data_IF_215965004227
#
_entry.id   IF_215965004227
#
_cell.length_a   1.000
_cell.length_b   1.000
_cell.length_c   1.000
_cell.angle_alpha   90.00
_cell.angle_beta   90.00
_cell.angle_gamma   90.00
#
_symmetry.space_group_name_H-M   'P 1'
#
loop_
_entity.id
_entity.type
_entity.pdbx_description
1 polymer ?
#
# COMPACT_ATOMS: atom_id res chain seq x y z
N UNK A 1 -35.38 -22.97 -0.92
CA UNK A 1 -34.35 -23.09 -1.94
C UNK A 1 -34.28 -22.60 -2.52
N UNK A 2 -33.35 -21.34 -2.57
CA UNK A 2 -32.19 -20.98 -3.20
C UNK A 2 -32.42 -21.53 -5.06
N UNK A 3 -32.10 -20.19 -5.86
CA UNK A 3 -30.56 -20.07 -5.90
C UNK A 3 -30.77 -18.62 -6.54
N UNK A 4 -30.15 -17.10 -5.47
CA UNK A 4 -29.37 -15.95 -6.29
C UNK A 4 -28.24 -15.62 -5.93
N UNK A 5 -27.10 -16.38 -6.27
CA UNK A 5 -25.62 -16.13 -5.90
C UNK A 5 -24.52 -16.14 -7.12
N UNK A 6 -25.46 -15.67 -8.56
CA UNK A 6 -24.33 -15.61 -9.44
C UNK A 6 -24.59 -14.58 -10.26
N UNK A 7 -24.21 -13.65 -9.62
CA UNK A 7 -23.75 -12.12 -9.97
C UNK A 7 -23.18 -11.57 -9.12
N UNK A 8 -22.13 -11.70 -8.36
CA UNK A 8 -21.58 -10.88 -7.40
C UNK A 8 -19.84 -11.14 -7.55
N UNK A 9 -19.81 -12.98 -8.42
CA UNK A 9 -18.30 -12.96 -8.72
C UNK A 9 -17.90 -12.71 -10.24
N UNK A 10 -18.64 -12.38 -11.00
CA UNK A 10 -18.66 -11.74 -12.37
C UNK A 10 -17.94 -10.50 -12.58
N UNK A 11 -18.65 -9.91 -11.31
CA UNK A 11 -17.86 -7.74 -11.26
C UNK A 11 -16.57 -7.76 -10.60
N UNK A 12 -15.89 -9.26 -9.76
CA UNK A 12 -14.72 -8.60 -9.64
C UNK A 12 -13.63 -9.11 -10.49
N UNK A 13 -13.91 -9.86 -11.30
CA UNK A 13 -13.03 -9.94 -12.53
C UNK A 13 -12.77 -8.86 -13.65
N UNK A 14 -13.79 -8.31 -13.46
CA UNK A 14 -13.49 -7.23 -14.84
C UNK A 14 -13.05 -6.16 -14.35
N UNK A 15 -12.96 -5.69 -12.67
CA UNK A 15 -12.32 -4.50 -11.92
C UNK A 15 -10.80 -5.11 -11.53
N UNK A 16 -10.56 -6.46 -11.46
CA UNK A 16 -8.97 -7.10 -11.40
C UNK A 16 -8.73 -7.00 -13.30
N UNK A 17 -9.05 -7.08 -13.89
CA UNK A 17 -8.41 -6.62 -15.10
C UNK A 17 -8.51 -5.35 -15.40
N UNK A 18 -9.16 -4.52 -15.04
CA UNK A 18 -9.27 -2.95 -15.36
C UNK A 18 -8.16 -2.78 -14.48
N UNK A 19 -7.55 -3.25 -13.55
CA UNK A 19 -6.51 -2.29 -12.52
C UNK A 19 -5.12 -2.97 -12.84
N UNK A 20 -4.99 -4.30 -13.16
CA UNK A 20 -4.46 -5.07 -13.72
C UNK A 20 -3.73 -4.56 -15.15
N UNK A 21 -4.86 -4.24 -16.22
CA UNK A 21 -4.93 -3.30 -17.32
C UNK A 21 -3.74 -1.96 -17.16
N UNK A 22 -4.61 -1.15 -16.15
CA UNK A 22 -3.85 0.30 -16.31
C UNK A 22 -2.20 -0.21 -15.81
N UNK A 23 -2.20 -1.18 -14.77
CA UNK A 23 -0.87 -1.38 -14.13
C UNK A 23 0.08 -2.10 -15.36
N UNK A 24 -0.71 -2.68 -16.33
CA UNK A 24 0.44 -2.99 -17.65
C UNK A 24 -0.02 -2.10 -18.96
N UNK A 25 -0.69 -0.64 -18.81
CA UNK A 25 -0.35 0.61 -19.99
C UNK A 25 0.16 1.25 -19.72
N UNK A 26 0.70 1.68 -18.48
CA UNK A 26 1.59 2.58 -18.45
C UNK A 26 2.95 2.21 -18.64
N UNK A 27 3.13 0.85 -18.80
CA UNK A 27 4.61 -0.09 -19.28
C UNK A 27 4.96 0.25 -20.62
N UNK A 28 4.46 0.96 -21.60
CA UNK A 28 4.67 1.35 -23.19
C UNK A 28 4.86 2.64 -23.53
N UNK A 29 6.01 3.51 -23.13
CA UNK A 29 5.93 4.80 -24.03
C UNK A 29 7.20 5.18 -23.38
N UNK A 30 8.46 4.85 -24.47
CA UNK A 30 9.32 4.46 -24.45
C UNK A 30 10.15 6.36 -25.17
N UNK A 31 11.07 6.52 -24.72
CA UNK A 31 12.53 7.13 -25.24
C UNK A 31 13.19 8.88 -25.14
N UNK A 32 14.25 9.14 -24.83
CA UNK A 32 15.01 10.18 -24.95
C UNK A 32 14.87 11.28 -23.86
N UNK A 33 16.43 11.30 -23.10
CA UNK A 33 17.83 11.26 -23.27
C UNK A 33 18.23 11.46 -22.38
N UNK A 34 19.73 11.00 -22.30
CA UNK A 34 20.48 11.31 -20.88
C UNK A 34 21.17 13.03 -21.52
N UNK A 35 22.04 13.68 -20.12
CA UNK A 35 23.16 13.62 -19.71
C UNK A 35 23.84 13.26 -18.28
N UNK A 36 24.57 12.54 -17.99
CA UNK A 36 26.20 12.67 -17.17
C UNK A 36 26.05 13.67 -16.24
N UNK A 37 26.81 13.11 -15.08
CA UNK A 37 27.60 13.39 -13.77
C UNK A 37 27.27 14.29 -12.78
N UNK A 38 27.43 13.69 -11.64
CA UNK A 38 28.71 14.16 -10.86
C UNK A 38 28.24 13.40 -9.34
N UNK A 39 29.15 12.61 -8.51
CA UNK A 39 29.18 12.33 -7.43
C UNK A 39 29.65 13.06 -6.50
N UNK A 40 28.87 13.17 -5.06
CA UNK A 40 28.54 14.14 -4.12
C UNK A 40 28.97 12.83 -3.05
N UNK A 41 29.87 13.16 -2.42
CA UNK A 41 30.84 11.88 -0.91
C UNK A 41 29.17 12.75 0.00
N UNK A 42 28.87 11.79 0.38
CA UNK A 42 27.04 11.94 1.86
C UNK A 42 28.47 11.92 3.00
N UNK A 43 29.10 12.34 3.95
CA UNK A 43 29.67 12.37 5.15
C UNK A 43 28.57 11.25 5.88
N UNK A 44 28.84 10.10 6.64
CA UNK A 44 28.40 9.25 7.52
C UNK A 44 28.41 9.98 9.06
N UNK A 45 26.86 10.12 9.27
CA UNK A 45 26.82 10.99 10.36
C UNK A 45 25.72 9.91 10.99
N UNK A 46 27.00 8.63 12.59
CA UNK A 46 26.19 7.66 13.35
C UNK A 46 25.21 8.38 13.92
N UNK A 47 24.25 7.41 13.76
CA UNK A 47 23.21 8.01 14.38
C UNK A 47 22.56 7.56 15.70
N UNK A 48 22.79 8.03 17.10
CA UNK A 48 22.43 7.73 18.27
C UNK A 48 20.94 7.13 18.15
N UNK A 49 20.68 5.73 18.97
CA UNK A 49 19.52 5.09 18.71
C UNK A 49 18.67 6.01 19.95
N UNK A 50 17.86 7.05 19.64
CA UNK A 50 16.82 7.56 20.48
C UNK A 50 15.67 6.40 20.62
N UNK A 51 14.83 6.02 22.13
CA UNK A 51 13.84 5.34 22.10
C UNK A 51 13.04 5.56 21.37
N UNK A 52 12.41 5.08 20.67
CA UNK A 52 11.09 4.82 19.34
C UNK A 52 10.03 5.17 20.30
N UNK A 53 9.50 6.47 20.40
CA UNK A 53 8.32 6.90 21.13
C UNK A 53 7.72 6.58 19.80
N UNK A 54 6.62 5.61 19.74
CA UNK A 54 5.86 4.87 19.16
C UNK A 54 4.67 6.38 18.62
N UNK A 55 4.70 6.60 17.70
CA UNK A 55 3.07 8.10 17.46
C UNK A 55 1.71 7.06 17.97
N UNK A 56 0.54 7.71 18.05
CA UNK A 56 -0.35 6.82 18.81
C UNK A 56 -1.10 6.36 16.85
N UNK A 57 -0.83 7.25 15.88
CA UNK A 57 -1.26 7.01 14.16
C UNK A 57 -0.42 5.70 13.55
N UNK A 58 1.58 5.75 14.33
CA UNK A 58 2.00 4.29 14.05
C UNK A 58 1.07 2.92 14.46
N UNK A 59 0.63 2.90 15.92
CA UNK A 59 0.20 1.90 16.11
C UNK A 59 -0.85 1.44 16.03
N UNK A 60 -2.03 2.34 15.50
CA UNK A 60 -3.31 2.12 14.62
C UNK A 60 -3.00 1.62 13.63
N UNK A 61 -1.98 2.09 12.87
CA UNK A 61 -1.45 1.76 11.60
C UNK A 61 -1.04 0.48 11.26
N UNK A 62 0.02 -0.11 12.17
CA UNK A 62 0.59 -1.73 12.15
C UNK A 62 -0.71 -2.37 13.01
N UNK A 63 -1.64 -1.74 13.63
CA UNK A 63 -2.73 -2.62 14.26
C UNK A 63 -3.66 -3.07 13.24
N UNK A 64 -3.44 -2.20 12.45
CA UNK A 64 -4.22 -2.46 11.00
C UNK A 64 -3.95 -3.20 9.72
N UNK A 65 -2.69 -3.42 9.75
CA UNK A 65 -1.95 -3.83 8.51
C UNK A 65 -2.09 -5.21 9.11
N UNK A 66 -1.86 -5.84 10.94
CA UNK A 66 -1.58 -7.00 10.94
C UNK A 66 -2.94 -7.67 10.91
N UNK A 67 -4.14 -7.16 10.51
CA UNK A 67 -5.39 -8.06 9.98
C UNK A 67 -5.12 -8.57 8.42
N UNK A 68 -3.99 -8.34 7.48
CA UNK A 68 -3.29 -8.70 6.61
C UNK A 68 -2.51 -9.67 7.07
N UNK A 69 -3.17 -10.93 7.75
CA UNK A 69 -1.38 -11.68 8.07
C UNK A 69 -1.65 -13.15 6.89
N UNK A 70 -2.30 -13.09 6.42
CA UNK A 70 -1.91 -14.16 5.25
C UNK A 70 -3.49 -15.15 5.39
N UNK A 71 -4.20 -15.42 6.48
CA UNK A 71 -5.49 -15.58 6.57
C UNK A 71 -6.29 -14.85 6.06
N UNK A 72 -7.12 -15.49 5.12
CA UNK A 72 -8.49 -15.85 4.10
C UNK A 72 -9.63 -14.91 5.37
N UNK A 73 -10.30 -13.13 5.08
CA UNK A 73 -11.31 -13.02 6.39
C UNK A 73 -12.33 -12.87 5.85
N UNK A 74 -13.32 -13.30 6.91
CA UNK A 74 -15.00 -13.41 6.30
C UNK A 74 -16.03 -12.84 7.70
N UNK A 75 -17.08 -12.75 7.05
CA UNK A 75 -17.96 -12.12 8.43
C UNK A 75 -17.17 -11.32 9.66
N UNK A 76 -17.05 -11.81 10.90
CA UNK A 76 -16.76 -10.86 11.65
C UNK A 76 -15.39 -10.43 11.48
N UNK A 77 -14.60 -11.31 11.39
CA UNK A 77 -13.06 -10.63 10.83
C UNK A 77 -13.16 -9.52 9.66
N UNK A 78 -13.96 -9.42 8.88
CA UNK A 78 -13.99 -8.44 7.58
C UNK A 78 -15.03 -7.02 8.75
N UNK A 79 -15.52 -6.69 9.40
CA UNK A 79 -16.07 -6.11 10.55
C UNK A 79 -15.33 -5.61 10.92
N UNK A 80 -14.38 -6.22 11.74
CA UNK A 80 -13.35 -5.55 12.86
C UNK A 80 -12.12 -5.09 11.69
N UNK A 81 -12.25 -5.18 10.72
CA UNK A 81 -10.87 -4.65 9.58
C UNK A 81 -11.87 -3.43 9.20
N UNK A 82 -13.18 -3.46 8.67
CA UNK A 82 -13.68 -2.12 8.53
C UNK A 82 -13.51 -0.99 9.79
N UNK A 83 -13.78 -1.34 10.44
CA UNK A 83 -13.78 -0.19 12.22
C UNK A 83 -12.78 0.21 12.49
N UNK A 84 -11.31 -1.01 12.56
CA UNK A 84 -10.16 -0.58 11.84
C UNK A 84 -9.71 0.58 10.76
N UNK A 85 -10.14 0.04 9.50
CA UNK A 85 -10.53 0.77 8.94
C UNK A 85 -10.92 2.69 8.69
N UNK A 86 -11.70 2.41 9.74
CA UNK A 86 -12.76 3.68 10.21
C UNK A 86 -12.10 4.36 10.99
N UNK A 87 -10.47 4.31 12.11
CA UNK A 87 -9.65 4.66 12.67
C UNK A 87 -8.79 5.02 12.02
N UNK A 88 -8.15 5.01 11.14
CA UNK A 88 -7.13 4.83 10.46
C UNK A 88 -7.11 5.97 9.36
N UNK A 89 -8.35 6.09 8.69
CA UNK A 89 -8.54 6.31 7.45
C UNK A 89 -9.68 8.26 7.55
N UNK A 90 -9.67 8.90 7.00
CA UNK A 90 -9.96 10.22 6.81
C UNK A 90 -11.41 10.19 6.33
N UNK A 91 -12.63 10.46 6.31
CA UNK A 91 -14.06 10.29 5.82
C UNK A 91 -13.57 10.84 4.17
N UNK A 92 -13.13 11.57 4.12
CA UNK A 92 -12.71 12.33 2.28
C UNK A 92 -11.16 12.03 1.68
N UNK A 93 -10.62 10.88 2.09
CA UNK A 93 -9.16 10.13 1.71
C UNK A 93 -9.41 10.01 -0.29
N UNK A 94 -8.32 10.12 -0.41
CA UNK A 94 -8.11 10.04 -1.58
C UNK A 94 -6.32 9.48 -1.73
N UNK A 95 -6.25 8.45 -2.47
CA UNK A 95 -5.47 7.75 -3.37
C UNK A 95 -5.35 7.99 -4.68
N UNK A 96 -3.69 7.88 -4.71
CA UNK A 96 -3.37 7.73 -6.77
C UNK A 96 -2.43 6.53 -7.07
N UNK A 97 -2.23 5.56 -5.64
CA UNK A 97 -1.46 4.48 -5.72
C UNK A 97 -1.88 3.25 -6.63
N UNK A 98 -3.63 3.37 -7.32
CA UNK A 98 -4.06 2.51 -7.61
C UNK A 98 -3.65 2.81 -9.38
N UNK A 99 -2.48 2.84 -10.10
CA UNK A 99 -2.37 3.20 -11.61
C UNK A 99 -1.73 4.86 -11.73
N UNK A 100 -1.61 5.55 -10.45
CA UNK A 100 -1.63 6.71 -10.76
C UNK A 100 -3.19 7.91 -10.81
N UNK A 101 -4.24 7.12 -11.01
CA UNK A 101 -5.79 7.66 -10.62
C UNK A 101 -6.17 7.59 -9.42
N UNK A 102 -6.75 9.12 -9.43
CA UNK A 102 -7.31 9.16 -8.12
C UNK A 102 -8.67 8.24 -7.21
N UNK A 103 -8.65 7.03 -6.67
CA UNK A 103 -9.60 6.55 -5.78
C UNK A 103 -10.29 7.18 -4.53
N UNK A 104 -11.25 7.32 -4.06
CA UNK A 104 -12.18 7.48 -2.76
C UNK A 104 -12.26 6.82 -1.74
N UNK A 105 -12.45 6.98 -0.61
CA UNK A 105 -12.60 6.17 0.15
C UNK A 105 -13.32 4.64 -0.17
N UNK A 106 -14.30 4.86 -0.10
CA UNK A 106 -15.07 3.49 -0.71
C UNK A 106 -14.60 2.61 -1.52
N UNK A 107 -13.86 3.02 -2.69
CA UNK A 107 -13.24 2.22 -3.16
C UNK A 107 -11.64 1.71 -3.03
N UNK A 108 -11.33 2.43 -2.37
CA UNK A 108 -9.69 2.03 -1.06
C UNK A 108 -10.27 1.07 -0.16
N UNK A 109 -11.65 1.11 0.94
CA UNK A 109 -12.33 0.15 1.47
C UNK A 109 -12.62 -1.31 1.03
N UNK A 110 -12.76 -1.27 -0.46
CA UNK A 110 -13.28 -1.98 -1.50
C UNK A 110 -12.07 -3.16 -2.20
N UNK A 111 -10.99 -2.13 -2.47
CA UNK A 111 -9.53 -3.13 -2.63
C UNK A 111 -9.20 -3.90 -1.08
N UNK A 112 -9.34 -3.29 -0.27
CA UNK A 112 -8.95 -3.90 1.12
C UNK A 112 -9.49 -4.85 1.88
N UNK A 113 -10.81 -4.89 1.40
CA UNK A 113 -11.66 -6.21 1.80
C UNK A 113 -11.20 -6.94 0.44
N UNK A 114 -11.42 -6.83 -0.40
CA UNK A 114 -10.62 -7.73 -1.37
C UNK A 114 -9.59 -8.71 -1.17
N UNK A 115 -8.67 -7.71 -0.75
CA UNK A 115 -7.05 -8.34 0.19
C UNK A 115 -7.48 -9.07 0.99
N UNK A 116 -8.39 -8.88 2.09
CA UNK A 116 -8.64 -9.62 2.83
C UNK A 116 -9.08 -11.29 2.62
N UNK A 117 -9.99 -10.93 1.43
CA UNK A 117 -10.71 -12.31 1.61
C UNK A 117 -9.66 -13.17 0.35
N UNK A 118 -8.96 -12.16 -0.32
CA UNK A 118 -7.90 -13.03 -0.72
C UNK A 118 -7.04 -13.87 0.35
N UNK A 119 -6.85 -13.74 1.50
CA UNK A 119 -5.64 -13.73 2.18
C UNK A 119 -4.50 -13.33 1.76
N UNK A 120 -4.43 -12.20 1.93
CA UNK A 120 -3.11 -11.15 1.68
C UNK A 120 -2.60 -10.92 2.96
N UNK A 121 -0.82 -11.20 3.00
CA UNK A 121 -0.14 -10.87 4.01
C UNK A 121 0.59 -9.72 3.51
N UNK A 122 0.47 -8.65 4.53
CA UNK A 122 1.13 -7.36 4.69
C UNK A 122 2.50 -7.40 5.37
N UNK A 123 3.44 -6.91 5.23
CA UNK A 123 4.98 -6.69 6.00
C UNK A 123 5.05 -5.46 6.31
N UNK A 124 5.02 -4.87 7.32
CA UNK A 124 5.96 -3.47 6.79
C UNK A 124 7.37 -3.70 6.88
N UNK A 125 7.93 -2.85 6.04
CA UNK A 125 9.47 -2.81 5.59
C UNK A 125 10.07 -1.56 6.82
N UNK A 126 8.84 -0.63 6.07
CA UNK A 126 9.98 0.80 6.60
C UNK A 126 8.47 1.78 6.83
N UNK A 127 8.66 2.59 7.67
CA UNK A 127 8.07 3.39 8.44
C UNK A 127 8.96 4.84 9.31
N UNK A 128 8.05 5.53 8.25
CA UNK A 128 9.30 6.98 9.25
C UNK A 128 8.63 8.00 8.93
N UNK A 129 8.27 8.79 9.87
CA UNK A 129 8.27 10.15 9.80
C UNK A 129 8.35 11.33 8.78
N UNK A 130 8.29 11.90 8.21
CA UNK A 130 9.26 12.85 7.41
C UNK A 130 8.83 14.27 8.01
N UNK A 131 7.24 14.75 8.43
CA UNK A 131 6.90 16.08 8.88
C UNK A 131 5.71 15.72 9.81
N UNK A 132 5.31 17.03 10.58
CA UNK A 132 4.26 17.11 10.78
C UNK A 132 3.04 16.29 10.97
N UNK A 133 2.77 15.84 9.76
CA UNK A 133 1.84 15.05 8.95
C UNK A 133 2.24 14.13 7.84
N UNK A 134 3.69 14.08 7.48
CA UNK A 134 3.72 13.26 6.38
C UNK A 134 4.40 11.90 6.99
N UNK A 135 4.03 10.89 6.66
CA UNK A 135 4.50 9.35 6.85
C UNK A 135 5.35 8.40 5.11
N UNK A 136 6.22 8.72 5.22
CA UNK A 136 6.45 7.54 4.54
C UNK A 136 6.67 5.86 4.74
N UNK A 137 5.82 5.19 3.48
CA UNK A 137 5.86 3.86 4.38
C UNK A 137 5.74 2.90 3.39
N UNK A 138 6.59 2.10 2.86
CA UNK A 138 7.26 0.65 2.58
C UNK A 138 6.76 -0.46 3.09
N UNK A 139 5.51 -1.55 2.23
CA UNK A 139 5.55 -2.61 2.85
C UNK A 139 5.30 -3.83 1.82
N UNK A 140 5.75 -5.07 2.42
CA UNK A 140 5.59 -5.95 0.89
C UNK A 140 3.91 -6.31 1.26
N UNK A 141 3.38 -6.55 0.14
CA UNK A 141 1.99 -7.54 0.03
C UNK A 141 2.41 -8.96 -0.94
N UNK A 142 1.99 -9.64 -0.26
CA UNK A 142 1.93 -11.15 -0.82
C UNK A 142 0.52 -11.90 -0.38
N UNK A 143 -0.05 -12.58 -2.00
CA UNK A 143 -1.18 -13.49 -1.70
C UNK A 143 -1.02 -14.30 -2.84
N UNK A 144 -1.69 -15.18 -3.45
CA UNK A 144 -2.09 -15.92 -4.57
C UNK A 144 -1.97 -15.15 -6.17
N UNK A 145 -1.82 -14.13 -6.24
CA UNK A 145 -2.13 -13.56 -7.30
C UNK A 145 -0.93 -12.00 -7.53
N UNK A 146 0.11 -11.77 -5.81
CA UNK A 146 0.77 -11.03 -6.23
C UNK A 146 1.83 -10.99 -5.08
N UNK A 147 2.72 -10.84 -5.63
CA UNK A 147 4.23 -10.69 -4.78
C UNK A 147 4.43 -8.67 -4.94
N UNK A 148 4.18 -8.11 -4.21
CA UNK A 148 4.66 -6.59 -4.93
C UNK A 148 5.46 -5.82 -3.55
N UNK A 149 6.10 -5.32 -3.46
CA UNK A 149 6.60 -4.02 -2.38
C UNK A 149 5.75 -2.47 -2.81
N UNK A 150 5.02 -1.84 -2.25
CA UNK A 150 4.48 -1.25 -2.07
C UNK A 150 5.29 0.21 -1.29
N UNK A 151 5.87 1.24 -1.90
CA UNK A 151 5.82 2.61 -1.24
C UNK A 151 4.79 3.77 -1.36
N UNK A 152 4.33 4.04 -0.29
CA UNK A 152 3.50 5.37 0.21
C UNK A 152 4.01 6.61 0.39
N UNK A 153 3.86 7.69 0.23
CA UNK A 153 4.19 8.58 1.13
C UNK A 153 2.77 9.30 1.26
N UNK A 154 2.07 9.04 3.16
CA UNK A 154 0.60 9.18 3.72
C UNK A 154 0.76 10.83 3.76
N UNK A 155 -0.11 11.70 3.64
CA UNK A 155 -0.32 12.96 4.52
C UNK A 155 -1.68 12.37 5.16
N UNK A 156 -1.28 12.98 6.85
CA UNK A 156 -2.51 12.66 7.62
C UNK A 156 -2.98 14.23 7.90
N UNK A 157 -4.22 14.15 8.45
CA UNK A 157 -5.25 15.04 8.74
C UNK A 157 -6.12 14.51 10.11
N UNK A 158 -5.93 15.37 11.21
CA UNK A 158 -6.60 14.41 12.68
C UNK A 158 -6.24 13.05 13.38
N UNK A 159 -4.61 13.21 12.79
CA UNK A 159 -4.44 11.45 12.82
C UNK A 159 -5.04 10.84 12.06
N UNK A 160 -5.29 10.79 11.05
CA UNK A 160 -6.54 9.80 9.78
C UNK A 160 -5.35 10.50 8.55
N UNK A 161 -5.44 9.33 7.66
CA UNK A 161 -5.05 9.43 6.16
C UNK A 161 -5.61 10.48 5.62
N UNK A 162 -5.82 11.54 4.89
CA UNK A 162 -5.95 12.19 3.72
C UNK A 162 -5.87 11.83 2.26
N UNK A 163 -4.63 11.59 2.03
CA UNK A 163 -3.65 11.36 1.09
C UNK A 163 -2.76 10.19 1.27
N UNK A 164 -3.29 9.34 0.06
CA UNK A 164 -1.98 8.36 0.02
C UNK A 164 -1.37 8.62 -1.66
N UNK A 165 -0.34 8.82 -1.93
CA UNK A 165 0.37 8.87 -3.02
C UNK A 165 1.67 7.68 -3.38
N UNK A 166 1.55 7.32 -4.33
CA UNK A 166 2.90 5.90 -4.71
C UNK A 166 3.85 6.66 -4.71
N UNK A 167 5.17 6.30 -3.76
CA UNK A 167 6.14 6.86 -4.21
C UNK A 167 7.03 6.11 -5.88
N UNK A 168 6.78 6.66 -6.93
CA UNK A 168 7.77 5.97 -7.76
C UNK A 168 9.14 5.67 -7.58
N UNK A 169 9.21 5.53 -6.71
CA UNK A 169 10.87 4.84 -6.32
C UNK A 169 10.97 3.72 -7.49
N UNK A 170 11.69 3.97 -8.26
CA UNK A 170 12.76 2.89 -9.41
C UNK A 170 14.39 2.80 -8.55
N UNK A 171 14.03 1.83 -7.38
CA UNK A 171 15.05 1.14 -6.95
C UNK A 171 16.25 0.45 -7.01
N UNK A 172 17.16 0.55 -7.68
CA UNK A 172 18.16 -0.51 -8.75
C UNK A 172 18.47 -1.04 -7.52
N UNK A 173 18.03 -1.05 -6.03
CA UNK A 173 18.02 -1.89 -5.37
C UNK A 173 17.47 -3.52 -4.89
N UNK A 174 15.92 -2.86 -5.18
CA UNK A 174 14.90 -3.81 -5.62
C UNK A 174 15.33 -5.02 -6.22
N UNK A 175 15.99 -5.02 -7.27
CA UNK A 175 16.54 -5.70 -8.38
C UNK A 175 18.05 -6.88 -7.61
N UNK A 176 18.41 -6.55 -6.85
CA UNK A 176 19.33 -6.99 -5.88
C UNK A 176 18.65 -7.77 -4.78
N UNK A 177 17.90 -7.33 -4.09
CA UNK A 177 16.61 -8.02 -3.59
C UNK A 177 16.21 -9.25 -4.02
N UNK A 178 15.25 -9.28 -5.15
CA UNK A 178 14.77 -10.12 -5.96
C UNK A 178 15.89 -11.11 -6.70
N UNK A 179 17.20 -10.37 -6.77
CA UNK A 179 17.68 -11.52 -7.47
C UNK A 179 18.35 -12.98 -6.26
N UNK A 180 18.68 -12.35 -4.80
CA UNK A 180 18.91 -13.05 -3.45
C UNK A 180 18.01 -14.25 -3.47
N UNK A 181 16.56 -14.25 -3.62
CA UNK A 181 15.52 -14.99 -3.39
C UNK A 181 15.14 -16.29 -4.91
N UNK A 182 16.14 -16.04 -6.20
CA UNK A 182 16.19 -17.11 -6.64
C UNK A 182 17.31 -18.13 -7.17
#
# INVERSE_FOLDING_TARGET
MITSKSSYLRLNDHFFLLLYVIKTMTRTSHNCEEPSSMRKKVMVRRSSSTPVIMTTFEQQYRQYLSMFDGEKKDGQAANRARESFNAIYHGNVQSTEYGGYPINRSQIEHLHKIHLSLGSKITLIHFREEGLQVVDVKFQVVNKQENTIVHNILTLEDNKIIKVQTREDYDEEMLDFLLQLA
#
